data_IF_401758643283
#
_entry.id   IF_401758643283
#
_cell.length_a   1.000
_cell.length_b   1.000
_cell.length_c   1.000
_cell.angle_alpha   90.00
_cell.angle_beta   90.00
_cell.angle_gamma   90.00
#
_symmetry.space_group_name_H-M   'P 1'
#
loop_
_entity.id
_entity.type
_entity.pdbx_description
1 polymer ?
#
# COMPACT_ATOMS: atom_id res chain seq x y z
N UNK A 1 -8.56 12.39 -18.18
CA UNK A 1 -9.29 11.93 -16.94
C UNK A 1 -9.70 10.74 -17.40
N UNK A 2 -8.32 9.61 -16.77
CA UNK A 2 -8.10 8.21 -16.86
C UNK A 2 -8.76 7.43 -15.89
N UNK A 3 -10.14 7.12 -16.19
CA UNK A 3 -10.96 5.67 -15.53
C UNK A 3 -9.77 4.80 -15.63
N UNK A 4 -9.06 4.30 -14.91
CA UNK A 4 -8.83 3.19 -14.91
C UNK A 4 -9.89 2.05 -14.39
N UNK A 5 -9.87 0.83 -14.78
CA UNK A 5 -10.96 -0.04 -14.43
C UNK A 5 -10.23 -0.54 -12.86
N UNK A 6 -9.53 -0.32 -12.14
CA UNK A 6 -9.21 0.05 -10.69
C UNK A 6 -10.04 0.52 -9.84
N UNK A 7 -10.94 1.66 -10.40
CA UNK A 7 -11.43 2.59 -10.02
C UNK A 7 -12.99 2.20 -9.73
N UNK A 8 -13.42 1.39 -10.52
CA UNK A 8 -14.48 1.11 -10.82
C UNK A 8 -15.14 -0.05 -9.20
N UNK A 9 -15.33 -0.02 -8.52
CA UNK A 9 -16.22 -0.08 -7.01
C UNK A 9 -17.26 -1.39 -7.34
N UNK A 10 -17.71 -1.40 -8.79
CA UNK A 10 -18.72 -1.95 -9.54
C UNK A 10 -18.33 -3.53 -9.41
N UNK A 11 -16.49 -3.36 -10.33
CA UNK A 11 -16.09 -4.30 -10.56
C UNK A 11 -15.17 -4.89 -9.98
N UNK A 12 -15.00 -4.36 -8.87
CA UNK A 12 -14.25 -4.89 -7.51
C UNK A 12 -15.02 -5.81 -6.95
N UNK A 13 -16.33 -5.65 -6.18
CA UNK A 13 -17.41 -6.21 -5.46
C UNK A 13 -17.96 -7.56 -6.72
N UNK A 14 -17.75 -7.43 -7.97
CA UNK A 14 -18.21 -8.49 -8.74
C UNK A 14 -16.66 -9.53 -8.46
N UNK A 15 -15.87 -8.95 -8.58
CA UNK A 15 -13.91 -9.78 -8.40
C UNK A 15 -14.59 -10.35 -6.97
N UNK A 16 -14.37 -9.70 -6.20
CA UNK A 16 -14.96 -10.38 -4.57
C UNK A 16 -15.28 -11.96 -4.50
N UNK A 17 -16.84 -11.49 -5.05
CA UNK A 17 -17.83 -12.76 -5.37
C UNK A 17 -17.31 -13.95 -6.43
N UNK A 18 -16.23 -13.86 -6.77
CA UNK A 18 -15.52 -14.89 -7.59
C UNK A 18 -14.73 -15.53 -6.97
N UNK A 19 -15.03 -16.92 -6.18
CA UNK A 19 -14.23 -17.43 -5.07
C UNK A 19 -12.75 -18.03 -6.13
N UNK A 20 -13.29 -17.96 -6.98
CA UNK A 20 -11.72 -18.99 -8.23
C UNK A 20 -10.78 -17.98 -8.35
N UNK A 21 -11.50 -16.73 -8.38
CA UNK A 21 -10.52 -15.41 -8.42
C UNK A 21 -9.63 -14.62 -7.27
N UNK A 22 -9.87 -15.60 -5.84
CA UNK A 22 -8.99 -15.11 -4.06
C UNK A 22 -7.90 -14.72 -4.51
N UNK A 23 -7.32 -15.24 -5.72
CA UNK A 23 -5.60 -15.03 -5.51
C UNK A 23 -5.35 -13.34 -6.04
N UNK A 24 -6.37 -12.67 -6.64
CA UNK A 24 -6.28 -11.46 -7.51
C UNK A 24 -6.82 -10.49 -6.77
N UNK A 25 -8.06 -11.31 -5.39
CA UNK A 25 -8.84 -9.67 -4.78
C UNK A 25 -8.26 -8.69 -4.64
N UNK A 26 -6.94 -8.75 -3.67
CA UNK A 26 -6.44 -7.47 -3.49
C UNK A 26 -5.46 -7.00 -4.67
N UNK A 27 -5.24 -7.29 -6.19
CA UNK A 27 -4.41 -6.80 -6.60
C UNK A 27 -4.89 -5.33 -7.03
N UNK A 28 -6.54 -4.70 -7.31
CA UNK A 28 -7.18 -3.80 -7.40
C UNK A 28 -6.80 -2.66 -5.77
N UNK A 29 -5.83 -3.46 -4.81
CA UNK A 29 -5.27 -2.62 -3.95
C UNK A 29 -4.10 -2.40 -3.89
N UNK A 30 -3.69 -2.55 -4.73
CA UNK A 30 -1.49 -2.12 -5.33
C UNK A 30 -1.98 -0.98 -5.66
N UNK A 31 -0.85 -0.03 -5.30
CA UNK A 31 -0.97 1.46 -5.57
C UNK A 31 -1.08 2.51 -4.26
N UNK A 32 -0.96 3.50 -4.40
CA UNK A 32 -1.45 4.61 -3.11
C UNK A 32 -2.23 4.95 -2.82
N UNK A 33 -2.17 4.65 -1.62
CA UNK A 33 -4.06 4.54 -1.10
C UNK A 33 -4.47 6.20 -1.21
N UNK A 34 -6.29 6.32 -1.72
CA UNK A 34 -6.92 7.37 -2.15
C UNK A 34 -7.94 6.65 -1.97
N UNK A 35 -9.36 7.93 -1.94
CA UNK A 35 -10.57 7.31 -1.52
C UNK A 35 -11.67 6.61 -2.16
N UNK A 36 -10.96 5.79 -3.52
CA UNK A 36 -11.52 4.41 -3.57
C UNK A 36 -10.77 2.89 -2.71
N UNK A 37 -9.34 3.48 -2.39
CA UNK A 37 -8.77 2.57 -1.35
C UNK A 37 -9.20 2.34 -0.68
N UNK A 38 -9.65 3.70 0.79
CA UNK A 38 -10.68 3.25 1.58
C UNK A 38 -11.94 2.56 0.94
N UNK A 39 -12.67 2.74 0.31
CA UNK A 39 -13.95 2.32 -0.13
C UNK A 39 -13.08 0.14 -0.44
N UNK A 40 -12.59 0.43 -1.07
CA UNK A 40 -11.62 -1.34 -1.43
C UNK A 40 -11.57 -2.01 -0.09
N UNK A 41 -11.03 -1.42 0.25
CA UNK A 41 -10.01 -2.29 1.84
C UNK A 41 -11.53 -2.83 2.42
N UNK A 42 -12.33 -1.45 2.99
CA UNK A 42 -13.86 -2.76 3.53
C UNK A 42 -14.55 -3.57 2.66
N UNK A 43 -14.31 -3.60 1.52
CA UNK A 43 -14.91 -4.47 0.62
C UNK A 43 -13.95 -6.09 0.86
N UNK A 44 -12.78 -5.89 0.51
CA UNK A 44 -11.62 -6.74 0.86
C UNK A 44 -12.29 -7.81 2.48
N UNK A 45 -12.11 -6.93 3.38
CA UNK A 45 -12.20 -7.28 4.96
C UNK A 45 -14.09 -7.77 5.09
N UNK A 46 -15.01 -7.13 4.14
CA UNK A 46 -16.08 -7.93 4.23
C UNK A 46 -15.99 -9.36 3.45
N UNK A 47 -14.77 -9.14 2.68
CA UNK A 47 -14.79 -11.05 1.89
C UNK A 47 -14.16 -11.47 2.55
N UNK A 48 -13.34 -11.42 4.07
CA UNK A 48 -12.66 -11.95 5.04
C UNK A 48 -11.54 -12.04 4.55
N UNK A 49 -10.77 -11.26 3.63
CA UNK A 49 -9.13 -10.76 4.05
C UNK A 49 -8.82 -10.00 4.83
N UNK A 50 -7.34 -10.57 5.54
CA UNK A 50 -6.83 -10.19 7.06
C UNK A 50 -6.13 -8.38 6.60
N UNK A 51 -6.19 -7.43 7.35
CA UNK A 51 -5.83 -6.35 8.14
C UNK A 51 -4.01 -5.84 6.91
N UNK A 52 -3.10 -7.55 7.73
CA UNK A 52 -2.24 -7.35 7.35
C UNK A 52 -1.86 -7.70 5.20
N UNK A 53 -2.59 -8.69 5.35
CA UNK A 53 -2.71 -8.74 3.65
C UNK A 53 -2.80 -7.95 2.86
N UNK A 54 -4.29 -7.00 3.32
CA UNK A 54 -4.67 -5.61 2.63
C UNK A 54 -3.66 -4.82 2.66
N UNK A 55 -2.56 -4.36 3.52
CA UNK A 55 -1.69 -3.70 3.58
C UNK A 55 -0.32 -3.74 2.85
N UNK A 56 0.10 -5.18 3.50
CA UNK A 56 1.19 -5.79 2.13
C UNK A 56 1.39 -5.71 1.16
N UNK A 57 -0.30 -6.30 0.48
CA UNK A 57 -0.70 -6.19 -1.25
C UNK A 57 -0.57 -4.20 -1.46
N UNK A 58 -0.90 -3.62 -0.70
CA UNK A 58 -0.97 -2.16 -0.81
C UNK A 58 0.44 -1.84 -1.53
N UNK A 59 0.91 -2.08 -1.38
CA UNK A 59 2.87 -2.03 -0.52
C UNK A 59 3.21 -2.58 -1.76
N UNK A 60 3.12 -3.50 -2.41
CA UNK A 60 3.77 -4.88 -2.84
C UNK A 60 4.46 -4.26 -4.18
N UNK A 61 3.83 -3.33 -4.74
CA UNK A 61 4.94 -3.00 -5.90
C UNK A 61 6.21 -1.35 -5.52
N UNK A 62 6.23 -1.21 -4.33
CA UNK A 62 6.88 -0.26 -4.15
C UNK A 62 8.18 -0.44 -4.13
N UNK A 63 8.63 -1.60 -4.22
CA UNK A 63 10.38 -2.25 -4.11
C UNK A 63 10.29 -2.07 -5.85
N UNK A 64 9.69 -2.12 -6.36
CA UNK A 64 10.06 -2.34 -7.70
C UNK A 64 10.35 -0.92 -8.26
N UNK A 65 9.49 0.11 -7.78
CA UNK A 65 9.96 1.88 -7.83
C UNK A 65 11.24 2.50 -6.97
N UNK A 66 11.64 1.96 -6.33
CA UNK A 66 12.63 2.06 -5.58
C UNK A 66 14.17 1.88 -6.43
N UNK A 67 14.37 1.53 -7.39
CA UNK A 67 15.45 1.08 -8.61
C UNK A 67 15.18 2.34 -9.31
N UNK A 68 14.47 3.23 -9.76
CA UNK A 68 14.51 4.55 -10.43
C UNK A 68 14.40 5.35 -9.76
N UNK A 69 14.57 6.25 -8.02
CA UNK A 69 14.99 6.86 -7.21
C UNK A 69 15.19 6.77 -6.21
N UNK A 70 14.90 7.51 -4.97
CA UNK A 70 15.41 7.90 -3.54
C UNK A 70 14.56 6.95 -2.55
N UNK A 71 14.94 5.92 -2.58
CA UNK A 71 13.85 5.05 -1.84
C UNK A 71 13.66 5.69 -0.38
N UNK A 72 14.20 6.57 0.29
CA UNK A 72 13.72 7.05 1.45
C UNK A 72 12.44 8.10 1.27
N UNK A 73 12.57 8.77 0.17
CA UNK A 73 11.68 9.76 -0.34
C UNK A 73 10.43 9.03 -0.61
N UNK A 74 10.35 7.81 -1.61
CA UNK A 74 9.40 6.82 -1.99
C UNK A 74 8.55 6.31 -0.35
N UNK A 75 9.09 5.73 0.95
CA UNK A 75 8.79 5.05 1.81
C UNK A 75 7.91 6.72 2.53
N UNK A 76 8.86 7.36 2.85
CA UNK A 76 8.08 8.80 3.40
C UNK A 76 6.98 8.89 2.54
N UNK A 77 6.70 8.90 1.27
CA UNK A 77 5.80 9.25 0.54
C UNK A 77 4.47 8.50 0.77
N UNK A 78 4.48 6.87 1.08
CA UNK A 78 3.69 6.02 1.88
C UNK A 78 3.46 6.13 3.03
N UNK A 79 4.09 6.47 3.31
CA UNK A 79 3.94 6.88 5.06
C UNK A 79 2.71 8.12 5.00
N UNK A 80 2.87 9.01 4.16
CA UNK A 80 2.19 9.94 4.57
C UNK A 80 0.95 9.48 4.11
N UNK A 81 0.58 9.04 3.00
CA UNK A 81 -0.46 8.41 1.79
C UNK A 81 -0.99 7.45 3.63
N UNK A 82 -0.98 6.61 4.16
CA UNK A 82 -1.87 6.17 4.73
C UNK A 82 -1.60 7.15 5.93
N UNK A 83 -1.30 8.05 6.30
CA UNK A 83 -1.18 8.85 7.75
C UNK A 83 -2.55 10.05 7.59
N UNK A 84 -3.01 10.04 6.04
CA UNK A 84 -4.61 10.42 5.63
C UNK A 84 -5.37 10.18 6.31
N UNK A 85 -5.39 8.41 6.42
CA UNK A 85 -6.72 7.61 6.92
C UNK A 85 -6.67 7.28 8.45
N UNK A 86 -5.84 7.78 8.87
CA UNK A 86 -5.48 7.38 10.03
C UNK A 86 -6.59 8.37 10.91
N UNK A 87 -7.17 9.23 10.66
CA UNK A 87 -8.75 9.69 10.94
C UNK A 87 -10.28 9.32 10.59
N UNK A 88 -9.58 8.67 9.44
CA UNK A 88 -11.03 8.19 8.97
C UNK A 88 -12.46 7.13 9.58
N UNK A 89 -13.00 7.61 9.36
CA UNK A 89 -14.51 7.55 10.29
C UNK A 89 -14.53 5.64 10.47
N UNK A 90 -14.06 4.96 9.28
CA UNK A 90 -14.19 3.22 9.43
C UNK A 90 -13.19 2.95 10.15
N UNK A 91 -13.49 2.58 11.31
CA UNK A 91 -12.13 1.52 12.14
C UNK A 91 -11.43 0.38 10.96
N UNK A 92 -12.10 -0.07 10.10
CA UNK A 92 -11.56 -1.40 9.34
C UNK A 92 -10.19 -0.68 8.33
N UNK A 93 -10.74 0.71 7.94
CA UNK A 93 -9.88 1.29 7.07
C UNK A 93 -8.62 2.24 8.42
N UNK A 94 -8.86 2.61 9.19
CA UNK A 94 -7.48 3.05 9.87
C UNK A 94 -6.67 1.98 10.18
N UNK A 95 -7.25 0.57 10.56
CA UNK A 95 -6.01 -0.29 11.31
C UNK A 95 -5.43 -0.72 9.66
N UNK A 96 -5.91 -1.36 8.34
CA UNK A 96 -5.40 -1.29 7.54
C UNK A 96 -4.25 0.01 7.42
N UNK A 97 -4.33 1.22 7.35
CA UNK A 97 -3.54 2.44 7.83
C UNK A 97 -2.73 2.09 8.06
N UNK A 98 -3.21 2.07 9.69
CA UNK A 98 -1.73 1.91 10.79
C UNK A 98 -0.84 0.72 10.26
N UNK A 99 -1.03 -0.15 10.02
CA UNK A 99 -0.26 -1.86 9.17
C UNK A 99 0.45 -0.98 7.78
N UNK A 100 -0.03 -0.29 6.85
CA UNK A 100 0.71 0.55 6.57
C UNK A 100 1.90 1.14 6.37
N UNK A 101 1.23 1.83 7.44
CA UNK A 101 1.93 2.88 8.47
C UNK A 101 3.63 2.10 8.99
N UNK A 102 3.75 1.35 9.61
CA UNK A 102 4.31 0.16 10.11
C UNK A 102 5.31 -0.60 8.78
N UNK A 103 4.90 -1.22 8.18
CA UNK A 103 5.45 -1.49 6.57
C UNK A 103 6.65 -0.32 6.16
N UNK A 104 5.66 0.90 5.99
CA UNK A 104 6.43 1.82 5.06
C UNK A 104 7.51 2.45 6.33
N UNK A 105 7.69 2.68 7.15
CA UNK A 105 8.31 2.83 8.20
C UNK A 105 9.59 2.09 8.10
N UNK A 106 9.88 0.59 8.13
CA UNK A 106 10.16 -0.65 7.80
C UNK A 106 10.99 -0.47 6.88
N UNK A 107 9.76 0.17 5.45
CA UNK A 107 10.94 0.29 4.48
C UNK A 107 11.69 1.54 4.24
N UNK A 108 11.26 2.50 4.77
CA UNK A 108 11.88 3.82 4.96
C UNK A 108 13.46 3.86 5.92
N UNK A 109 13.39 2.91 6.91
CA UNK A 109 14.89 2.49 7.21
C UNK A 109 15.75 1.79 6.89
N UNK A 110 15.45 0.95 6.03
CA UNK A 110 16.07 -0.29 5.32
C UNK A 110 16.49 0.83 4.41
N UNK A 111 15.43 1.77 3.43
CA UNK A 111 16.55 2.38 2.77
C UNK A 111 17.12 3.60 3.24
N UNK A 112 17.43 3.75 4.61
CA UNK A 112 18.63 4.90 4.87
C UNK A 112 19.61 3.92 5.36
N UNK A 113 19.80 2.72 5.47
CA UNK A 113 20.41 1.87 6.21
C UNK A 113 21.46 1.56 4.56
N UNK A 114 20.98 1.22 3.64
CA UNK A 114 21.27 1.05 2.50
C UNK A 114 22.39 2.12 2.08
N UNK A 115 21.64 3.16 1.93
CA UNK A 115 22.20 5.19 1.63
C UNK A 115 23.71 5.10 2.56
N UNK A 116 23.61 4.75 3.67
CA UNK A 116 24.39 5.15 4.58
C UNK A 116 25.77 3.71 4.59
N UNK A 117 25.49 2.69 3.60
CA UNK A 117 26.51 1.58 3.30
C UNK A 117 26.84 1.69 2.01
N UNK A 118 26.32 3.08 0.99
CA UNK A 118 26.51 3.03 -0.38
C UNK A 118 27.52 4.30 -0.59
N UNK A 119 27.66 5.18 0.73
CA UNK A 119 28.57 6.24 1.06
C UNK A 119 30.19 5.38 0.88
N UNK A 120 30.84 5.49 0.15
CA UNK A 120 32.46 5.23 0.05
C UNK A 120 33.20 6.26 1.67
N UNK A 121 33.91 5.63 2.14
CA UNK A 121 34.92 6.16 2.69
C UNK A 121 35.87 7.11 1.86
N UNK A 122 35.15 8.21 1.59
CA UNK A 122 35.93 8.88 0.38
C UNK A 122 37.55 9.76 2.21
N UNK A 123 38.15 9.16 1.82
CA UNK A 123 39.64 10.08 1.88
C UNK A 123 39.79 10.48 3.18
N UNK A 124 40.68 9.47 3.79
CA UNK A 124 42.20 10.16 4.90
C UNK A 124 43.33 9.01 4.26
#
# INVERSE_FOLDING_TARGET
MRETVGDDLVLYRFLLKKKELRTYHLDPLMGTPDDAWARKVRWAIKAGHQVESIASQTIGGAEILVVAGDGASLWRGWCGAFEEFLEDERTEVREVAREGIKLACLGLRSAKERRQKRKPMSSL
#
